data_IF_793472425497
#
_entry.id   IF_793472425497
#
_cell.length_a   1.000
_cell.length_b   1.000
_cell.length_c   1.000
_cell.angle_alpha   90.00
_cell.angle_beta   90.00
_cell.angle_gamma   90.00
#
_symmetry.space_group_name_H-M   'P 1'
#
loop_
_entity.id
_entity.type
_entity.pdbx_description
1 polymer ?
#
# COMPACT_ATOMS: atom_id res chain seq x y z
N UNK A 1 3.67 -101.95 -1.80
CA UNK A 1 3.48 -100.78 -0.78
C UNK A 1 4.08 -99.64 -1.89
N UNK A 2 2.44 -99.03 -2.16
CA UNK A 2 2.69 -97.79 -3.40
C UNK A 2 3.20 -96.49 -2.36
N UNK A 3 3.11 -95.63 -1.62
CA UNK A 3 3.67 -94.36 -0.80
C UNK A 3 3.02 -93.42 -2.57
N UNK A 4 1.88 -92.97 -2.15
CA UNK A 4 1.30 -91.34 -2.81
C UNK A 4 1.69 -90.48 -1.92
N UNK A 5 2.94 -89.52 -3.14
CA UNK A 5 2.97 -88.27 -2.63
C UNK A 5 1.84 -87.08 -2.84
N UNK A 6 0.94 -86.63 -2.10
CA UNK A 6 0.39 -85.59 -2.81
C UNK A 6 0.91 -84.52 -2.27
N UNK A 7 1.67 -83.98 -3.62
CA UNK A 7 1.73 -82.57 -3.48
C UNK A 7 0.83 -81.54 -3.62
N UNK A 8 0.68 -80.46 -2.84
CA UNK A 8 -0.31 -79.71 -2.32
C UNK A 8 0.02 -78.53 -3.70
N UNK A 9 -1.14 -77.71 -4.21
CA UNK A 9 -0.80 -76.43 -5.08
C UNK A 9 -1.54 -75.99 -4.36
N UNK A 10 -0.46 -75.25 -4.03
CA UNK A 10 -0.56 -73.83 -3.21
C UNK A 10 -1.06 -72.46 -4.20
N UNK A 11 -2.07 -72.01 -4.37
CA UNK A 11 -2.89 -70.98 -4.97
C UNK A 11 -2.14 -70.05 -4.88
N UNK A 12 -1.08 -69.12 -6.23
CA UNK A 12 -0.86 -68.26 -6.04
C UNK A 12 -1.42 -67.00 -6.59
N UNK A 13 -2.47 -66.87 -6.93
CA UNK A 13 -3.92 -65.88 -6.69
C UNK A 13 -3.96 -64.59 -6.69
N UNK A 14 -3.37 -64.58 -5.28
CA UNK A 14 -4.12 -62.92 -4.41
C UNK A 14 -3.46 -61.47 -4.69
N UNK A 15 -2.11 -61.99 -4.76
CA UNK A 15 -1.79 -60.44 -4.66
C UNK A 15 -1.27 -59.75 -6.04
N UNK A 16 -2.00 -60.33 -7.41
CA UNK A 16 -2.35 -59.22 -8.62
C UNK A 16 -3.34 -58.22 -7.91
N UNK A 17 -4.38 -58.80 -7.60
CA UNK A 17 -5.53 -58.42 -7.07
C UNK A 17 -5.42 -56.84 -6.34
N UNK A 18 -4.71 -57.01 -5.30
CA UNK A 18 -4.35 -56.29 -4.15
C UNK A 18 -3.20 -55.23 -4.98
N UNK A 19 -2.14 -55.34 -6.03
CA UNK A 19 -1.50 -54.30 -6.64
C UNK A 19 -2.05 -53.83 -7.09
N UNK A 20 -3.16 -54.12 -7.94
CA UNK A 20 -3.62 -53.50 -8.88
C UNK A 20 -4.62 -52.39 -7.85
N UNK A 21 -5.30 -52.91 -7.10
CA UNK A 21 -5.92 -51.63 -6.45
C UNK A 21 -4.95 -50.44 -5.15
N UNK A 22 -4.18 -50.88 -5.19
CA UNK A 22 -2.90 -50.06 -4.87
C UNK A 22 -2.55 -49.39 -5.76
N UNK A 23 -2.38 -49.40 -7.29
CA UNK A 23 -1.95 -48.40 -8.00
C UNK A 23 -3.13 -47.84 -8.96
N UNK A 24 -4.55 -48.06 -8.82
CA UNK A 24 -5.31 -47.18 -9.23
C UNK A 24 -5.79 -46.49 -7.71
N UNK A 25 -5.67 -46.47 -6.54
CA UNK A 25 -5.76 -46.05 -5.45
C UNK A 25 -4.71 -44.42 -5.80
N UNK A 26 -3.47 -45.00 -6.06
CA UNK A 26 -2.66 -44.34 -6.28
C UNK A 26 -2.82 -43.18 -7.63
N UNK A 27 -2.91 -43.85 -8.65
CA UNK A 27 -3.58 -42.87 -9.77
C UNK A 27 -4.62 -41.99 -9.62
N UNK A 28 -5.98 -42.37 -8.77
CA UNK A 28 -6.82 -41.14 -8.30
C UNK A 28 -6.13 -40.26 -7.27
N UNK A 29 -5.32 -40.64 -5.96
CA UNK A 29 -4.62 -39.76 -5.30
C UNK A 29 -3.87 -38.70 -6.14
N UNK A 30 -2.74 -39.07 -7.30
CA UNK A 30 -2.44 -38.10 -8.03
C UNK A 30 -2.87 -37.14 -8.77
N UNK A 31 -3.81 -37.23 -9.19
CA UNK A 31 -5.59 -36.79 -10.03
C UNK A 31 -6.03 -35.98 -9.48
N UNK A 32 -6.19 -36.27 -7.94
CA UNK A 32 -6.76 -35.28 -6.90
C UNK A 32 -5.98 -34.28 -6.42
N UNK A 33 -4.84 -34.80 -6.55
CA UNK A 33 -3.62 -33.53 -6.37
C UNK A 33 -3.33 -32.72 -7.17
N UNK A 34 -3.04 -33.01 -8.74
CA UNK A 34 -3.07 -32.72 -9.86
C UNK A 34 -4.41 -31.65 -9.78
N UNK A 35 -5.39 -31.63 -9.90
CA UNK A 35 -6.40 -31.12 -9.77
C UNK A 35 -6.83 -30.08 -9.22
N UNK A 36 -6.03 -30.14 -7.09
CA UNK A 36 -5.68 -29.21 -7.07
C UNK A 36 -4.88 -28.36 -7.15
N UNK A 37 -3.77 -28.94 -7.60
CA UNK A 37 -2.39 -28.04 -7.86
C UNK A 37 -2.74 -27.10 -9.00
N UNK A 38 -3.56 -27.70 -10.17
CA UNK A 38 -3.97 -26.64 -11.57
C UNK A 38 -5.28 -26.00 -11.09
N UNK A 39 -6.10 -26.07 -10.08
CA UNK A 39 -7.02 -24.91 -9.35
C UNK A 39 -6.09 -23.70 -8.62
N UNK A 40 -5.17 -24.01 -7.79
CA UNK A 40 -4.34 -23.07 -7.10
C UNK A 40 -3.68 -22.49 -7.68
N UNK A 41 -3.22 -23.07 -9.11
CA UNK A 41 -2.11 -22.20 -10.30
C UNK A 41 -3.45 -21.50 -11.08
N UNK A 42 -4.82 -21.87 -11.32
CA UNK A 42 -5.35 -20.93 -11.93
C UNK A 42 -6.40 -19.94 -10.77
N UNK A 43 -5.69 -19.94 -9.55
CA UNK A 43 -6.30 -18.68 -9.06
C UNK A 43 -5.30 -17.93 -8.72
N UNK A 44 -3.95 -18.20 -8.99
CA UNK A 44 -2.92 -17.33 -8.87
C UNK A 44 -2.77 -16.37 -10.69
N UNK A 45 -3.11 -16.72 -11.31
CA UNK A 45 -2.89 -16.10 -12.38
C UNK A 45 -4.82 -15.26 -12.67
N UNK A 46 -5.20 -14.50 -11.83
CA UNK A 46 -6.30 -14.04 -12.30
C UNK A 46 -5.70 -12.56 -12.61
N UNK A 47 -6.12 -12.64 -14.16
CA UNK A 47 -4.98 -11.29 -14.79
C UNK A 47 -5.32 -10.46 -13.33
N UNK A 48 -4.10 -9.74 -13.43
CA UNK A 48 -4.28 -7.91 -12.95
C UNK A 48 -4.85 -7.19 -13.71
N UNK A 49 -6.52 -6.60 -13.00
CA UNK A 49 -7.33 -5.92 -13.87
C UNK A 49 -6.41 -4.24 -14.32
N UNK A 50 -6.87 -4.08 -15.43
CA UNK A 50 -6.09 -2.99 -15.77
C UNK A 50 -6.19 -1.75 -14.81
N UNK A 51 -5.20 -0.92 -14.86
CA UNK A 51 -4.88 -0.03 -13.26
C UNK A 51 -5.77 1.49 -14.13
N UNK A 52 -6.17 2.35 -13.22
CA UNK A 52 -6.87 3.25 -13.40
C UNK A 52 -5.76 3.86 -13.37
N UNK A 53 -4.94 5.00 -13.84
CA UNK A 53 -4.04 6.25 -13.72
C UNK A 53 -4.67 7.71 -12.90
N UNK A 54 -4.59 8.35 -12.08
CA UNK A 54 -5.49 9.62 -11.65
C UNK A 54 -3.78 10.40 -11.50
N UNK A 55 -3.50 11.13 -12.31
CA UNK A 55 -2.38 11.92 -11.88
C UNK A 55 -2.96 13.63 -12.09
N UNK A 56 -2.33 14.23 -10.97
CA UNK A 56 -2.80 15.17 -10.38
C UNK A 56 -1.66 16.62 -11.17
N UNK A 57 -1.78 17.25 -11.91
CA UNK A 57 -0.85 18.62 -12.43
C UNK A 57 -0.27 19.31 -11.23
N UNK A 58 0.46 19.93 -11.49
CA UNK A 58 1.20 21.23 -10.28
C UNK A 58 -0.07 22.04 -10.35
N UNK A 59 -0.82 22.55 -8.76
CA UNK A 59 -1.12 23.77 -8.68
C UNK A 59 -2.83 22.97 -8.62
N UNK A 60 -2.82 21.82 -8.78
CA UNK A 60 -4.14 21.19 -8.52
C UNK A 60 -4.65 20.28 -7.02
N UNK A 61 -5.56 20.17 -7.40
CA UNK A 61 -6.02 19.18 -6.04
C UNK A 61 -7.25 18.77 -6.45
N UNK A 62 -7.30 17.33 -6.19
CA UNK A 62 -8.39 16.49 -6.97
C UNK A 62 -9.11 15.85 -5.75
N UNK A 63 -10.49 15.88 -5.65
CA UNK A 63 -11.49 14.59 -5.15
C UNK A 63 -11.35 13.48 -6.10
N UNK A 64 -11.50 12.45 -5.63
CA UNK A 64 -11.81 11.30 -6.68
C UNK A 64 -13.30 10.42 -5.54
N UNK A 65 -13.73 9.71 -6.23
CA UNK A 65 -14.35 8.90 -5.58
C UNK A 65 -14.24 7.53 -6.34
N UNK A 66 -13.61 6.24 -5.28
CA UNK A 66 -13.38 4.77 -5.73
C UNK A 66 -14.55 4.40 -5.94
N UNK A 67 -14.37 2.97 -7.18
CA UNK A 67 -15.43 1.84 -7.31
C UNK A 67 -16.06 1.39 -6.15
N UNK A 68 -15.49 1.35 -4.67
CA UNK A 68 -15.89 1.01 -3.44
C UNK A 68 -16.49 1.60 -2.93
N UNK A 69 -16.61 3.29 -3.47
CA UNK A 69 -16.82 4.64 -2.69
C UNK A 69 -16.13 4.94 -1.67
N UNK A 70 -14.67 4.61 -1.28
CA UNK A 70 -14.15 5.42 -1.05
C UNK A 70 -13.70 6.82 -1.56
N UNK A 71 -13.70 7.96 -0.23
CA UNK A 71 -13.39 9.37 -1.16
C UNK A 71 -11.57 9.47 -0.85
N UNK A 72 -11.04 10.22 -2.12
CA UNK A 72 -10.00 10.11 -2.07
C UNK A 72 -9.70 11.86 -2.75
N UNK A 73 -9.34 12.52 -1.65
CA UNK A 73 -8.07 14.09 -2.10
C UNK A 73 -7.13 13.70 -2.28
N UNK A 74 -6.94 14.02 -3.43
CA UNK A 74 -5.15 13.85 -4.30
C UNK A 74 -4.52 15.57 -4.11
N UNK A 75 -3.52 15.94 -3.36
CA UNK A 75 -2.92 16.86 -3.58
C UNK A 75 -1.87 17.01 -5.34
N UNK A 76 -1.06 18.34 -5.44
CA UNK A 76 -0.91 18.02 -6.28
C UNK A 76 0.47 17.42 -6.83
N UNK A 77 0.49 17.21 -8.34
CA UNK A 77 2.19 16.21 -8.51
C UNK A 77 1.97 15.03 -7.95
N UNK A 78 0.44 14.30 -7.19
CA UNK A 78 0.33 13.33 -7.18
C UNK A 78 -0.27 12.16 -8.24
N UNK A 79 -0.30 11.07 -8.07
CA UNK A 79 -0.23 9.62 -8.83
C UNK A 79 -1.20 9.07 -8.66
N UNK A 80 -2.43 8.46 -8.37
CA UNK A 80 -3.13 7.38 -7.34
C UNK A 80 -3.42 6.49 -8.86
N UNK A 81 -2.65 5.22 -8.53
CA UNK A 81 -3.58 4.32 -9.31
C UNK A 81 -4.37 2.86 -8.62
N UNK A 82 -5.36 2.68 -9.32
CA UNK A 82 -6.80 1.50 -9.03
C UNK A 82 -7.00 1.05 -10.14
N UNK A 83 -7.56 -0.26 -9.75
CA UNK A 83 -8.66 -0.81 -10.11
C UNK A 83 -9.83 -0.74 -10.66
N UNK A 84 -10.12 -0.59 -11.77
CA UNK A 84 -11.40 -0.19 -12.64
C UNK A 84 -12.88 -0.94 -11.44
N UNK A 85 -12.42 -2.13 -10.55
CA UNK A 85 -13.01 -2.64 -9.56
C UNK A 85 -12.35 -3.67 -9.00
N UNK A 86 -12.92 -3.69 -7.48
CA UNK A 86 -12.23 -4.20 -6.21
C UNK A 86 -12.44 -5.45 -6.34
N UNK A 87 -12.02 -6.89 -6.73
CA UNK A 87 -12.33 -7.79 -7.06
C UNK A 87 -12.30 -9.28 -6.22
N UNK A 88 -10.79 -8.92 -5.89
CA UNK A 88 -10.25 -9.53 -4.90
C UNK A 88 -10.42 -9.68 -3.23
N UNK A 89 -9.91 -10.17 -2.36
CA UNK A 89 -9.63 -10.44 -0.87
C UNK A 89 -9.61 -8.75 -0.24
N UNK A 90 -8.77 -8.22 -1.02
CA UNK A 90 -8.82 -6.95 -0.40
C UNK A 90 -9.01 -6.01 -1.30
N UNK A 91 -8.63 -4.40 -1.46
CA UNK A 91 -9.08 -3.11 -2.07
C UNK A 91 -7.38 -2.45 -2.23
N UNK A 92 -6.87 -2.90 -3.01
CA UNK A 92 -5.22 -2.30 -3.24
C UNK A 92 -5.70 -1.30 -4.28
N UNK A 93 -4.53 0.10 -3.81
CA UNK A 93 -4.41 1.07 -4.51
C UNK A 93 -2.62 1.50 -4.52
N UNK A 94 -2.57 2.20 -5.58
CA UNK A 94 -1.07 2.47 -5.43
C UNK A 94 -1.13 4.13 -5.29
N UNK A 95 0.24 4.76 -4.17
CA UNK A 95 0.06 6.32 -4.04
C UNK A 95 1.37 6.58 -4.56
N UNK A 96 1.69 7.73 -5.32
CA UNK A 96 3.27 8.59 -5.45
C UNK A 96 2.64 9.35 -4.81
N UNK A 97 2.69 10.25 -3.74
CA UNK A 97 2.81 11.31 -3.80
C UNK A 97 1.68 12.27 -2.65
N UNK A 98 1.02 12.45 -2.36
CA UNK A 98 0.08 12.79 -0.77
C UNK A 98 -1.52 12.82 -1.49
N UNK A 99 -1.61 11.88 -0.25
CA UNK A 99 -3.59 11.87 -0.70
C UNK A 99 -4.39 12.02 0.70
N UNK A 100 -5.14 12.35 0.89
CA UNK A 100 -5.94 12.10 2.00
C UNK A 100 -6.84 10.79 1.50
N UNK A 101 -7.46 9.85 2.30
CA UNK A 101 -8.35 8.51 2.16
C UNK A 101 -9.07 8.76 3.12
N UNK A 102 -10.43 8.76 2.75
CA UNK A 102 -11.67 8.58 3.33
C UNK A 102 -12.40 7.06 3.39
N UNK A 103 -11.62 6.11 3.28
CA UNK A 103 -12.21 4.78 3.40
C UNK A 103 -13.46 4.50 3.73
N UNK A 104 -14.34 3.92 2.88
CA UNK A 104 -15.81 3.09 2.80
C UNK A 104 -15.48 1.66 4.01
N UNK A 105 -15.89 1.77 4.95
CA UNK A 105 -16.27 0.43 6.27
C UNK A 105 -16.20 -0.62 5.10
N UNK A 106 -15.20 -1.40 5.47
CA UNK A 106 -15.30 -2.82 5.07
C UNK A 106 -14.40 -3.75 5.68
N UNK A 107 -15.11 -4.46 6.73
CA UNK A 107 -13.97 -5.62 6.95
C UNK A 107 -13.86 -6.32 6.51
N UNK A 108 -14.38 -7.52 5.75
CA UNK A 108 -14.59 -8.51 4.92
C UNK A 108 -12.96 -8.44 4.03
N UNK A 109 -13.04 -7.14 3.37
CA UNK A 109 -12.23 -6.60 2.13
C UNK A 109 -11.26 -5.61 2.83
N UNK A 110 -10.03 -6.04 3.59
CA UNK A 110 -8.82 -4.69 4.05
C UNK A 110 -9.11 -3.65 2.54
N UNK A 111 -8.59 -2.13 3.06
CA UNK A 111 -8.33 -1.07 1.86
C UNK A 111 -7.03 -0.70 2.54
N UNK A 112 -6.05 -1.28 1.03
CA UNK A 112 -4.82 -0.85 1.31
C UNK A 112 -4.00 -0.22 0.18
N UNK A 113 -3.42 0.66 1.04
CA UNK A 113 -2.51 1.83 0.09
C UNK A 113 -0.83 1.25 0.38
N UNK A 114 -0.39 1.00 -1.09
CA UNK A 114 0.82 0.93 -1.18
C UNK A 114 1.29 2.10 -1.48
N UNK A 115 2.62 2.44 -0.74
CA UNK A 115 3.51 3.23 -1.47
C UNK A 115 4.79 3.76 -1.19
N UNK A 116 5.63 3.47 -1.90
CA UNK A 116 7.22 2.96 -1.73
C UNK A 116 7.11 1.65 -0.83
N UNK A 117 8.33 2.43 -0.21
CA UNK A 117 8.65 1.44 1.17
C UNK A 117 7.91 1.20 2.28
N UNK A 118 6.46 1.64 2.25
CA UNK A 118 5.26 0.90 3.40
C UNK A 118 3.71 0.58 2.49
N UNK A 119 3.07 -0.01 3.14
CA UNK A 119 1.77 -0.17 3.36
C UNK A 119 1.01 0.11 4.53
N UNK A 120 -0.03 0.52 3.89
CA UNK A 120 -1.19 0.95 5.12
C UNK A 120 -2.40 -0.01 5.18
N UNK A 121 -2.67 -0.16 5.87
CA UNK A 121 -4.45 -1.32 5.49
C UNK A 121 -5.01 -0.35 6.62
N UNK A 122 -6.20 -0.11 6.28
CA UNK A 122 -7.43 0.36 6.75
C UNK A 122 -8.88 -0.79 6.60
N UNK A 123 -9.67 -0.21 7.48
CA UNK A 123 -10.71 -1.09 7.36
C UNK A 123 -11.85 -0.39 7.14
N UNK A 124 -12.08 1.21 7.47
CA UNK A 124 -12.95 2.29 7.61
C UNK A 124 -12.57 3.45 8.20
N UNK A 125 -11.58 3.99 8.00
CA UNK A 125 -10.68 5.53 8.78
C UNK A 125 -10.44 6.19 7.90
N UNK A 126 -10.43 7.72 8.32
CA UNK A 126 -10.10 8.72 7.73
C UNK A 126 -7.99 8.67 8.08
N UNK A 127 -7.36 8.92 7.10
CA UNK A 127 -5.49 9.15 6.86
C UNK A 127 -5.62 9.84 5.69
N UNK A 128 -4.08 10.54 5.94
CA UNK A 128 -3.10 11.41 5.31
C UNK A 128 -2.04 10.71 5.06
N UNK A 129 -1.61 10.30 3.61
CA UNK A 129 -0.17 9.57 3.36
C UNK A 129 0.69 10.71 2.86
N UNK A 130 1.41 11.35 2.89
CA UNK A 130 2.69 12.07 2.42
C UNK A 130 3.69 11.32 2.24
N UNK A 131 3.66 10.99 0.54
CA UNK A 131 4.94 9.38 0.04
C UNK A 131 5.50 10.06 -1.45
N UNK A 132 5.62 11.84 -1.48
CA UNK A 132 6.58 12.44 -2.66
C UNK A 132 7.99 11.25 -2.64
N UNK A 133 8.14 10.83 -4.04
CA UNK A 133 9.56 10.25 -4.20
C UNK A 133 10.93 11.42 -4.23
N UNK A 134 10.95 12.86 -4.18
CA UNK A 134 11.61 13.33 -3.87
C UNK A 134 11.74 13.73 -2.41
N UNK A 135 10.87 13.57 -1.24
CA UNK A 135 10.89 13.74 0.40
C UNK A 135 11.68 12.73 0.70
N UNK A 136 12.70 13.53 2.00
CA UNK A 136 13.34 12.09 2.53
C UNK A 136 12.41 11.25 3.46
N UNK A 137 10.86 11.62 3.83
CA UNK A 137 10.56 11.08 4.93
C UNK A 137 9.06 10.56 3.98
N UNK A 138 8.64 9.51 4.20
CA UNK A 138 7.16 9.06 4.19
C UNK A 138 5.97 9.21 5.53
N UNK A 139 5.26 9.79 5.72
CA UNK A 139 4.44 10.26 6.68
C UNK A 139 3.00 9.96 6.42
N UNK A 140 2.44 8.95 7.45
CA UNK A 140 1.04 8.74 7.43
C UNK A 140 0.66 8.88 8.86
N UNK A 141 -0.63 9.80 8.26
CA UNK A 141 -1.18 10.57 9.97
C UNK A 141 -2.68 9.90 10.29
N UNK A 142 -3.00 9.41 10.89
CA UNK A 142 -4.38 8.91 11.04
C UNK A 142 -5.47 10.07 11.98
N UNK A 143 -6.18 10.07 11.13
CA UNK A 143 -7.82 11.05 11.53
C UNK A 143 -8.74 10.35 12.14
N UNK A 144 -9.16 9.37 11.83
CA UNK A 144 -10.25 9.17 12.34
C UNK A 144 -10.42 7.01 12.14
N UNK A 145 -10.37 6.11 13.44
CA UNK A 145 -10.46 4.90 13.29
C UNK A 145 -9.24 4.51 14.10
N UNK A 146 -8.85 3.21 12.97
CA UNK A 146 -7.35 2.62 12.97
C UNK A 146 -6.64 2.01 12.02
N UNK A 147 -5.40 2.59 11.65
CA UNK A 147 -4.15 1.85 10.57
C UNK A 147 -3.57 1.03 11.11
N UNK A 148 -2.97 0.25 10.32
CA UNK A 148 -2.06 -0.60 10.48
C UNK A 148 -0.75 -0.30 9.49
N UNK A 149 0.13 0.42 9.67
CA UNK A 149 0.91 0.78 9.26
C UNK A 149 2.30 -0.45 8.84
N UNK A 150 2.62 -1.25 7.58
CA UNK A 150 3.84 -1.74 7.50
C UNK A 150 5.04 -1.30 7.01
N UNK A 151 6.37 -1.85 7.02
CA UNK A 151 7.27 -1.47 6.44
C UNK A 151 7.97 -1.98 5.59
N UNK A 152 8.30 -2.27 3.96
CA UNK A 152 9.36 -3.52 3.35
C UNK A 152 10.47 -3.93 4.16
N UNK A 153 11.41 -2.95 4.67
CA UNK A 153 12.42 -3.49 4.89
C UNK A 153 12.17 -3.71 6.77
N UNK A 154 11.55 -3.97 7.49
CA UNK A 154 11.34 -3.91 8.73
C UNK A 154 10.23 -4.86 9.45
N UNK A 155 10.55 -5.51 10.26
CA UNK A 155 9.47 -6.99 10.65
C UNK A 155 8.73 -6.56 11.54
N UNK A 156 8.43 -5.23 11.79
CA UNK A 156 7.32 -4.86 12.37
C UNK A 156 6.62 -3.66 12.16
N UNK A 157 5.54 -4.06 12.37
CA UNK A 157 4.22 -3.26 12.00
C UNK A 157 3.87 -1.99 13.33
N UNK A 158 3.14 -0.91 13.05
CA UNK A 158 2.63 0.13 13.73
C UNK A 158 1.09 0.54 13.62
N UNK A 159 0.41 0.05 14.67
CA UNK A 159 -0.69 0.34 14.77
C UNK A 159 -1.15 2.04 15.25
N UNK A 160 -1.38 2.76 14.17
CA UNK A 160 -2.05 4.26 14.93
C UNK A 160 -3.04 4.33 15.37
N UNK A 161 -3.25 5.71 16.56
CA UNK A 161 -4.16 5.52 16.94
C UNK A 161 -4.99 6.95 16.14
N UNK A 162 -6.05 7.84 16.60
CA UNK A 162 -6.49 9.07 16.22
C UNK A 162 -4.98 9.73 16.92
N UNK A 163 -4.98 11.05 15.62
CA UNK A 163 -4.11 11.78 15.48
C UNK A 163 -2.64 11.82 16.44
N UNK A 164 -2.54 10.31 15.63
CA UNK A 164 -1.20 9.98 15.59
C UNK A 164 -0.38 9.91 13.93
N UNK A 165 0.94 10.37 14.32
CA UNK A 165 1.73 10.31 12.90
C UNK A 165 2.82 9.48 12.72
N UNK A 166 3.10 8.60 12.29
CA UNK A 166 4.73 7.47 11.79
C UNK A 166 5.24 8.31 10.53
N UNK A 167 6.40 8.66 10.88
CA UNK A 167 7.34 9.26 10.01
C UNK A 167 8.69 8.29 9.85
N UNK A 168 8.39 8.33 8.72
CA UNK A 168 9.83 6.90 8.14
C UNK A 168 10.98 7.64 7.10
N UNK A 169 12.12 7.84 7.89
CA UNK A 169 12.90 8.56 7.10
C UNK A 169 13.83 7.56 6.26
N UNK A 170 13.46 7.78 4.71
CA UNK A 170 14.36 6.68 4.34
C UNK A 170 15.64 6.49 3.84
N UNK A 171 16.60 7.61 4.19
CA UNK A 171 17.84 7.34 4.70
C UNK A 171 18.54 6.74 5.82
N UNK A 172 18.04 7.46 6.77
CA UNK A 172 18.62 6.42 8.11
C UNK A 172 17.42 5.08 8.34
N UNK A 173 16.66 5.14 8.02
CA UNK A 173 15.77 4.00 7.70
C UNK A 173 14.73 3.93 9.50
N UNK A 174 15.54 5.13 9.90
CA UNK A 174 14.37 5.46 11.76
C UNK A 174 13.25 5.89 11.14
N UNK A 175 11.94 5.45 12.31
CA UNK A 175 10.62 6.18 12.28
C UNK A 175 10.37 6.96 13.40
N UNK A 176 9.60 7.47 13.58
CA UNK A 176 9.45 7.94 14.63
C UNK A 176 7.98 8.26 15.01
N UNK A 177 7.20 8.59 16.02
CA UNK A 177 5.72 8.36 16.22
C UNK A 177 5.51 9.53 16.71
N UNK A 178 4.64 10.78 16.35
CA UNK A 178 4.35 11.74 16.64
C UNK A 178 2.61 12.13 16.75
N UNK A 179 2.51 13.17 17.50
CA UNK A 179 0.99 13.74 17.81
C UNK A 179 1.16 15.21 17.26
N UNK A 180 0.90 15.21 15.46
CA UNK A 180 0.61 16.68 14.87
C UNK A 180 -0.81 17.58 15.30
N UNK A 181 -0.62 18.27 14.99
CA UNK A 181 -1.90 19.00 14.45
C UNK A 181 -2.69 18.57 13.67
N UNK A 182 -3.69 18.21 13.16
CA UNK A 182 -4.37 17.67 12.67
C UNK A 182 -4.25 18.66 11.32
N UNK A 183 -5.30 19.95 11.66
CA UNK A 183 -5.43 21.10 10.92
C UNK A 183 -4.24 21.51 10.19
N UNK A 184 -2.99 21.11 10.39
CA UNK A 184 -1.52 21.40 10.14
C UNK A 184 -1.84 20.38 8.68
N UNK A 185 -1.73 19.46 9.19
CA UNK A 185 -1.94 17.84 8.15
C UNK A 185 -2.87 17.74 6.97
N UNK A 186 -3.92 18.29 7.06
CA UNK A 186 -5.28 18.86 6.23
C UNK A 186 -5.28 20.19 5.10
N UNK A 187 -3.93 21.20 5.97
CA UNK A 187 -4.04 22.36 5.75
C UNK A 187 -4.10 22.55 4.13
N UNK A 188 -3.25 21.83 3.30
CA UNK A 188 -3.05 21.26 2.06
C UNK A 188 -4.76 21.78 1.06
N UNK A 189 -5.32 20.74 1.89
CA UNK A 189 -6.86 20.36 1.04
C UNK A 189 -7.67 21.53 1.37
N UNK A 190 -7.32 22.90 2.26
CA UNK A 190 -7.89 24.16 1.67
C UNK A 190 -6.82 24.95 0.70
N UNK A 191 -5.79 24.57 0.55
CA UNK A 191 -4.72 24.92 -0.19
C UNK A 191 -4.24 26.25 0.46
N UNK A 192 -3.57 25.79 1.86
CA UNK A 192 -3.32 26.43 2.55
C UNK A 192 -1.51 26.07 2.40
N UNK A 193 -0.33 26.73 2.73
CA UNK A 193 0.82 26.28 3.29
C UNK A 193 1.33 26.18 4.45
N UNK A 194 1.45 24.87 4.95
CA UNK A 194 2.24 25.09 6.49
C UNK A 194 3.41 24.13 6.19
N UNK A 195 4.27 24.76 6.80
CA UNK A 195 6.16 24.36 7.11
C UNK A 195 6.22 24.33 8.33
N UNK A 196 6.48 23.48 8.66
CA UNK A 196 6.87 23.35 10.21
C UNK A 196 8.39 22.57 10.76
N UNK A 197 9.28 23.78 11.00
CA UNK A 197 10.34 23.03 11.25
C UNK A 197 11.36 21.89 9.98
N UNK A 198 10.94 22.94 9.08
CA UNK A 198 11.48 22.38 7.19
C UNK A 198 12.83 23.11 7.14
N UNK A 199 13.75 22.16 6.33
CA UNK A 199 14.59 22.92 5.61
C UNK A 199 14.40 23.70 3.95
N UNK A 200 15.07 24.94 4.21
CA UNK A 200 14.80 25.37 2.89
C UNK A 200 14.50 24.66 1.69
N UNK A 201 15.36 23.69 1.50
CA UNK A 201 15.22 22.75 0.00
C UNK A 201 13.90 22.00 0.12
N UNK A 202 13.14 21.22 1.44
CA UNK A 202 11.95 21.32 1.16
C UNK A 202 10.79 22.14 0.79
N UNK A 203 11.00 22.81 1.54
CA UNK A 203 10.24 23.94 1.41
C UNK A 203 10.23 24.45 0.18
N UNK A 204 11.28 24.29 -0.36
CA UNK A 204 11.66 25.06 -2.11
C UNK A 204 10.51 24.11 -3.04
N UNK A 205 10.94 22.42 -2.51
CA UNK A 205 10.26 21.68 -3.22
C UNK A 205 8.91 21.53 -3.13
N UNK A 206 8.35 21.44 -2.23
CA UNK A 206 7.26 21.72 -2.03
C UNK A 206 6.04 23.04 -2.76
N UNK A 207 6.74 24.47 -2.38
CA UNK A 207 6.77 25.10 -3.31
C UNK A 207 6.20 24.99 -4.91
N UNK A 208 7.14 24.13 -5.34
CA UNK A 208 7.44 23.94 -6.89
C UNK A 208 6.33 22.62 -7.44
N UNK A 209 5.77 22.36 -6.26
CA UNK A 209 4.51 20.99 -6.42
C UNK A 209 3.03 22.50 -6.74
N UNK A 210 3.16 23.60 -5.72
CA UNK A 210 1.95 24.32 -5.81
C UNK A 210 1.97 25.59 -6.66
N UNK A 211 3.42 25.99 -7.12
CA UNK A 211 3.59 26.84 -7.54
C UNK A 211 4.18 26.52 -9.12
N UNK A 212 4.07 26.92 -10.70
CA UNK A 212 4.60 26.32 -12.01
C UNK A 212 6.10 27.56 -12.07
N UNK A 213 6.56 26.87 -10.74
CA UNK A 213 8.28 27.63 -10.78
C UNK A 213 9.09 26.56 -10.23
N UNK A 214 10.07 27.00 -11.00
CA UNK A 214 11.35 26.32 -10.64
C UNK A 214 12.73 27.01 -9.44
N UNK A 215 13.17 26.51 -8.43
CA UNK A 215 13.89 27.44 -7.46
C UNK A 215 15.25 26.28 -8.00
N UNK A 216 16.12 27.59 -8.60
CA UNK A 216 17.88 27.26 -9.12
C UNK A 216 18.69 28.14 -7.27
N UNK A 217 19.36 27.07 -6.80
CA UNK A 217 19.65 27.46 -5.56
C UNK A 217 21.00 26.54 -5.46
N UNK A 218 21.94 27.31 -4.71
CA UNK A 218 23.42 26.49 -4.17
C UNK A 218 23.39 26.07 -2.89
N UNK A 219 23.83 24.93 -3.13
CA UNK A 219 23.54 23.94 -1.79
C UNK A 219 24.58 24.51 -0.63
N UNK A 220 25.63 25.83 -1.08
CA UNK A 220 26.11 26.15 -0.19
C UNK A 220 25.72 27.14 0.63
N UNK A 221 24.47 27.70 -0.29
CA UNK A 221 23.97 28.89 0.09
C UNK A 221 22.75 28.36 1.20
N UNK A 222 22.34 27.41 1.20
CA UNK A 222 21.20 26.60 2.48
C UNK A 222 21.85 26.55 3.87
N UNK A 223 21.75 27.42 4.71
CA UNK A 223 22.01 27.41 6.17
C UNK A 223 21.27 25.90 6.37
N UNK A 224 21.84 25.44 7.19
CA UNK A 224 21.10 23.78 8.32
C UNK A 224 20.00 24.92 9.26
N UNK A 225 19.14 25.22 8.81
CA UNK A 225 17.87 26.69 9.87
C UNK A 225 16.72 25.81 9.09
N UNK A 226 16.03 25.16 9.75
CA UNK A 226 14.09 25.05 9.29
C UNK A 226 13.90 26.20 10.10
N UNK A 227 12.75 25.96 9.12
CA UNK A 227 11.51 27.43 9.32
C UNK A 227 10.08 27.27 9.27
N UNK A 228 9.14 27.79 10.18
CA UNK A 228 8.23 27.20 10.19
C UNK A 228 7.44 28.83 10.29
N UNK A 229 6.18 28.50 9.04
CA UNK A 229 5.41 29.60 8.85
C UNK A 229 4.03 28.55 8.18
N UNK A 230 3.11 29.45 8.50
CA UNK A 230 1.80 29.69 7.02
C UNK A 230 1.33 30.32 6.77
N UNK A 231 0.98 30.23 5.41
CA UNK A 231 0.00 30.94 4.57
C UNK A 231 -1.30 30.66 4.13
N UNK A 232 -2.58 31.55 4.24
CA UNK A 232 -3.61 31.16 4.14
C UNK A 232 -3.78 30.79 2.33
N UNK A 233 -5.16 30.15 2.62
CA UNK A 233 -5.38 30.00 0.85
C UNK A 233 -5.14 31.20 0.25
N UNK A 234 -4.54 31.24 -1.33
CA UNK A 234 -4.51 32.21 -2.29
C UNK A 234 -3.05 32.78 -1.73
N UNK A 235 -2.33 32.92 -1.35
CA UNK A 235 -1.31 33.39 -0.83
C UNK A 235 -0.16 33.11 -2.19
N UNK A 236 0.29 34.11 -2.62
CA UNK A 236 0.91 34.65 -4.05
C UNK A 236 2.43 34.15 -3.81
N UNK A 237 3.42 33.41 -4.69
CA UNK A 237 4.84 33.09 -4.73
C UNK A 237 5.21 34.03 -4.00
N UNK A 238 5.17 35.83 -4.89
CA UNK A 238 5.85 36.65 -3.92
C UNK A 238 5.67 36.83 -2.47
N UNK A 239 4.43 36.61 -1.46
CA UNK A 239 3.91 36.81 -0.77
C UNK A 239 5.02 35.91 0.14
N UNK A 240 4.87 34.47 -0.33
CA UNK A 240 5.48 33.37 0.22
C UNK A 240 7.28 33.24 0.28
N UNK A 241 7.43 34.57 -0.70
CA UNK A 241 9.33 34.66 -0.91
C UNK A 241 9.30 35.83 -0.08
N UNK A 242 8.72 36.97 0.47
CA UNK A 242 9.23 38.07 1.37
C UNK A 242 9.28 37.67 3.08
#
# INVERSE_FOLDING_TARGET
>A
LRMQQNLGMQSVGSGKKYQLLIWRAAAIFLLAVSSVSIYLMLEKDKPQKDLVECFIPTAEIRELTLPDGTRVMLNSRSTLLYPEQFAGKTRSVYLIGEANFQVKPDEKHPFIVKANDFQITALGTEFNVNAYPENNELIATLLEGSVKVEFNNLISNVILKPNEQITYNKQTRKRSLQSPRIEDVTAWQRGELVFSDMHLDEIFTSLERKFPYTFVYSLHSLNNKSYSFRFQQQATLEEVMK
#
